data_IF_817821507684
#
_entry.id   IF_817821507684
#
_cell.length_a   1.000
_cell.length_b   1.000
_cell.length_c   1.000
_cell.angle_alpha   90.00
_cell.angle_beta   90.00
_cell.angle_gamma   90.00
#
_symmetry.space_group_name_H-M   'P 1'
#
loop_
_entity.id
_entity.type
_entity.pdbx_description
1 polymer ?
#
# COMPACT_ATOMS: atom_id res chain seq x y z
N UNK A 1 -20.15 6.88 26.51
CA UNK A 1 -20.43 5.88 25.79
C UNK A 1 -19.56 5.50 24.86
N UNK A 2 -19.07 4.48 24.56
CA UNK A 2 -17.96 3.79 23.93
C UNK A 2 -18.79 3.87 22.41
N UNK A 3 -18.20 4.65 21.80
CA UNK A 3 -18.18 5.12 20.08
C UNK A 3 -18.02 3.88 19.66
N UNK A 4 -18.23 2.72 19.76
CA UNK A 4 -18.06 1.56 18.57
C UNK A 4 -17.97 1.72 17.17
N UNK A 5 -16.55 1.95 16.66
CA UNK A 5 -16.50 2.54 15.68
C UNK A 5 -15.86 0.90 14.63
N UNK A 6 -17.13 0.71 13.41
CA UNK A 6 -16.99 -0.08 12.81
C UNK A 6 -16.69 0.07 11.81
N UNK A 7 -15.51 -0.95 11.05
CA UNK A 7 -14.84 -0.94 9.86
C UNK A 7 -15.79 -1.80 8.78
N UNK A 8 -15.57 -1.36 7.60
CA UNK A 8 -16.37 -2.07 6.30
C UNK A 8 -15.19 -2.52 5.46
N UNK A 9 -15.05 -3.81 4.84
CA UNK A 9 -13.91 -3.72 4.05
C UNK A 9 -14.78 -4.02 2.49
N UNK A 10 -13.90 -3.18 1.65
CA UNK A 10 -14.41 -2.50 0.30
C UNK A 10 -13.78 -3.23 -0.58
N UNK A 11 -12.31 -3.62 -0.39
CA UNK A 11 -11.82 -4.28 -1.69
C UNK A 11 -10.18 -4.79 -0.67
N UNK A 12 -9.81 -5.26 -1.74
CA UNK A 12 -8.31 -5.72 -1.70
C UNK A 12 -7.35 -5.59 -3.17
N UNK A 13 -6.11 -5.05 -2.25
CA UNK A 13 -4.91 -4.99 -3.60
C UNK A 13 -3.70 -5.92 -3.33
N UNK A 14 -3.25 -6.11 -4.99
CA UNK A 14 -1.78 -6.79 -4.53
C UNK A 14 -1.03 -5.63 -5.61
N UNK A 15 0.42 -5.55 -5.33
CA UNK A 15 1.07 -4.95 -6.12
C UNK A 15 2.58 -5.65 -6.24
N UNK A 16 3.29 -5.86 -7.16
CA UNK A 16 4.65 -6.89 -7.54
C UNK A 16 5.65 -5.72 -7.35
N UNK A 17 6.65 -5.61 -6.38
CA UNK A 17 7.39 -4.98 -6.23
C UNK A 17 8.95 -5.55 -6.76
N UNK A 18 9.34 -5.22 -8.08
CA UNK A 18 11.14 -5.81 -8.13
C UNK A 18 12.00 -5.10 -7.75
N UNK A 19 12.61 -5.66 -6.78
CA UNK A 19 14.03 -4.82 -6.22
C UNK A 19 14.51 -5.15 -7.31
N UNK A 20 15.92 -3.82 -7.73
CA UNK A 20 16.70 -4.08 -8.49
C UNK A 20 17.71 -4.24 -7.56
N UNK A 21 19.10 -5.07 -7.91
CA UNK A 21 20.26 -5.18 -7.16
C UNK A 21 21.07 -4.36 -7.19
N UNK A 22 21.28 -3.33 -8.37
CA UNK A 22 21.74 -1.90 -8.38
C UNK A 22 21.47 -0.36 -8.04
N UNK A 23 20.34 -0.71 -6.90
CA UNK A 23 19.93 0.21 -6.81
C UNK A 23 20.58 1.47 -5.91
N UNK A 24 20.54 2.59 -6.26
CA UNK A 24 21.44 3.53 -5.51
C UNK A 24 21.75 3.65 -4.01
N UNK A 25 20.42 3.07 -3.26
CA UNK A 25 20.97 2.97 -1.62
C UNK A 25 21.23 1.96 -0.95
N UNK A 26 21.40 1.47 -1.86
CA UNK A 26 22.93 -0.48 -1.52
C UNK A 26 24.06 -0.10 -0.91
N UNK A 27 24.92 1.28 -1.58
CA UNK A 27 25.81 1.94 -1.43
C UNK A 27 25.91 2.05 -0.34
N UNK A 28 24.84 2.59 0.48
CA UNK A 28 24.86 3.24 2.16
C UNK A 28 24.59 1.73 2.64
N UNK A 29 23.21 1.25 2.53
CA UNK A 29 22.61 0.00 3.27
C UNK A 29 22.86 -1.26 2.76
N UNK A 30 23.54 -2.10 3.68
CA UNK A 30 24.59 -1.66 4.06
C UNK A 30 26.34 -1.77 3.31
N UNK A 31 26.80 -1.38 3.45
CA UNK A 31 28.44 -1.23 2.90
C UNK A 31 28.93 -3.08 3.40
N UNK A 32 29.02 -3.92 2.37
CA UNK A 32 29.69 -5.01 2.10
C UNK A 32 28.23 -6.25 2.66
N UNK A 33 27.40 -5.60 3.36
CA UNK A 33 25.84 -6.37 3.71
C UNK A 33 24.87 -5.81 2.98
N UNK A 34 24.47 -5.28 1.59
CA UNK A 34 23.22 -4.76 1.07
C UNK A 34 21.84 -5.10 1.37
N UNK A 35 21.07 -4.78 2.29
CA UNK A 35 19.59 -4.95 2.22
C UNK A 35 18.68 -3.91 1.89
N UNK A 36 17.40 -4.11 1.68
CA UNK A 36 16.65 -3.43 1.06
C UNK A 36 15.86 -2.24 2.31
N UNK A 37 16.38 -1.36 2.33
CA UNK A 37 15.43 -0.27 3.54
C UNK A 37 13.94 -0.51 3.70
N UNK A 38 13.53 -0.98 4.99
CA UNK A 38 12.50 -1.12 4.99
C UNK A 38 10.90 0.13 4.71
N UNK A 39 12.13 1.04 4.59
CA UNK A 39 11.10 2.75 4.56
C UNK A 39 10.65 2.66 2.69
N UNK A 40 11.81 2.22 2.12
CA UNK A 40 11.02 1.69 0.44
C UNK A 40 9.81 1.21 0.54
N UNK A 41 9.98 -0.52 1.56
CA UNK A 41 8.86 -1.05 0.99
C UNK A 41 7.51 -0.55 1.86
N UNK A 42 7.79 0.42 2.50
CA UNK A 42 6.26 1.17 3.34
C UNK A 42 5.84 1.86 2.22
N UNK A 43 7.18 2.74 1.87
CA UNK A 43 6.49 3.60 0.63
C UNK A 43 5.92 3.19 -0.78
N UNK A 44 6.61 2.06 -0.88
CA UNK A 44 5.66 1.44 -2.14
C UNK A 44 3.95 0.82 -1.91
N UNK A 45 4.24 0.72 -0.75
CA UNK A 45 2.86 -0.16 -0.23
C UNK A 45 2.23 1.31 -0.30
N UNK A 46 2.20 2.23 0.26
CA UNK A 46 1.15 3.47 -0.01
C UNK A 46 1.20 4.02 -1.20
N UNK A 47 1.84 3.49 -1.66
CA UNK A 47 1.76 4.21 -3.26
C UNK A 47 1.07 3.36 -4.07
N UNK A 48 0.90 1.64 -3.52
CA UNK A 48 0.17 1.29 -4.24
C UNK A 48 -1.31 1.37 -3.72
N UNK A 49 -1.31 1.87 -2.90
CA UNK A 49 -2.77 1.80 -2.28
C UNK A 49 -3.46 3.29 -2.55
N UNK A 50 -1.93 4.62 -2.86
CA UNK A 50 -3.17 5.58 -3.78
C UNK A 50 -3.37 5.28 -4.77
N UNK A 51 -2.67 4.52 -5.68
CA UNK A 51 -2.45 4.03 -6.80
C UNK A 51 -4.57 3.82 -7.11
N UNK A 52 -4.89 2.48 -6.24
CA UNK A 52 -6.03 1.97 -5.78
C UNK A 52 -7.21 3.07 -5.77
N UNK A 53 -7.12 3.57 -5.10
CA UNK A 53 -7.99 5.29 -4.32
C UNK A 53 -7.97 6.24 -5.47
N UNK A 54 -7.15 6.12 -6.34
CA UNK A 54 -7.21 7.85 -6.80
C UNK A 54 -8.29 7.60 -8.07
N UNK A 55 -8.97 8.51 -7.76
CA UNK A 55 -10.35 8.70 -8.79
C UNK A 55 -9.68 8.88 -10.85
N UNK A 56 -8.95 7.93 -11.07
CA UNK A 56 -8.90 8.08 -12.92
C UNK A 56 -9.68 7.21 -13.61
N UNK A 57 -10.12 8.32 -14.75
CA UNK A 57 -10.82 7.76 -15.67
C UNK A 57 -9.87 6.34 -15.83
N UNK A 58 -10.62 5.41 -15.34
CA UNK A 58 -9.73 4.10 -15.80
C UNK A 58 -10.73 3.65 -16.83
N UNK A 59 -10.41 2.94 -17.74
CA UNK A 59 -11.01 1.98 -18.80
C UNK A 59 -11.64 0.70 -18.38
N UNK A 60 -12.75 0.74 -18.75
CA UNK A 60 -14.08 -0.67 -18.29
C UNK A 60 -13.37 -2.16 -18.12
N UNK A 61 -12.81 -2.65 -17.06
CA UNK A 61 -12.54 -3.50 -17.03
C UNK A 61 -12.27 -4.04 -15.80
N UNK A 62 -11.66 -3.81 -14.67
CA UNK A 62 -10.82 -3.92 -13.20
C UNK A 62 -11.75 -3.75 -12.50
N UNK A 63 -12.25 -5.17 -11.77
CA UNK A 63 -12.76 -5.69 -10.63
C UNK A 63 -12.75 -5.06 -9.87
N UNK A 64 -13.50 -4.50 -9.21
CA UNK A 64 -13.22 -3.54 -7.74
C UNK A 64 -13.03 -2.29 -7.59
N UNK A 65 -13.25 -1.35 -8.78
CA UNK A 65 -13.28 -0.07 -8.44
C UNK A 65 -13.96 0.10 -8.02
N UNK A 66 -13.63 1.58 -6.92
CA UNK A 66 -14.78 2.07 -6.00
C UNK A 66 -16.02 2.40 -6.54
N UNK A 67 -17.44 2.42 -6.39
CA UNK A 67 -18.44 3.03 -6.72
C UNK A 67 -18.67 4.44 -7.65
N UNK A 68 -18.91 4.44 -8.37
CA UNK A 68 -18.96 5.71 -9.19
C UNK A 68 -19.77 6.95 -8.69
N UNK A 69 -18.80 7.75 -7.94
CA UNK A 69 -19.96 9.49 -7.43
C UNK A 69 -19.33 9.71 -6.26
N UNK A 70 -18.28 9.23 -5.27
CA UNK A 70 -17.94 10.08 -4.15
C UNK A 70 -16.43 10.73 -4.72
N UNK A 71 -16.54 11.96 -4.75
CA UNK A 71 -15.58 12.49 -4.40
C UNK A 71 -14.90 12.64 -3.54
N UNK A 72 -13.88 11.93 -3.88
CA UNK A 72 -12.60 11.93 -2.58
C UNK A 72 -12.21 13.32 -2.12
N UNK A 73 -13.12 13.74 -0.86
CA UNK A 73 -12.70 15.61 -0.74
C UNK A 73 -11.76 15.26 0.14
N UNK A 74 -10.85 14.38 0.82
CA UNK A 74 -9.57 14.22 1.04
C UNK A 74 -8.47 13.45 1.03
N UNK A 75 -7.35 13.67 0.69
CA UNK A 75 -6.25 12.34 0.42
C UNK A 75 -6.49 11.48 1.72
N UNK A 76 -6.07 10.21 1.17
CA UNK A 76 -6.70 8.97 2.03
C UNK A 76 -5.28 8.98 3.21
N UNK A 77 -5.57 9.42 4.22
CA UNK A 77 -4.53 9.04 5.33
C UNK A 77 -4.37 7.45 5.54
N UNK A 78 -3.24 7.05 5.19
CA UNK A 78 -2.74 5.82 5.35
C UNK A 78 -2.50 5.37 7.01
N UNK A 79 -3.67 4.56 7.41
CA UNK A 79 -3.11 4.14 8.83
C UNK A 79 -2.84 3.03 8.93
N UNK A 80 -2.04 2.19 9.46
CA UNK A 80 -1.21 0.71 9.41
C UNK A 80 -1.83 0.19 10.89
N UNK A 81 -3.05 -0.77 10.51
CA UNK A 81 -3.07 -1.56 11.96
C UNK A 81 -2.06 -3.39 11.90
N UNK A 82 -1.33 -3.16 11.02
CA UNK A 82 -0.99 -4.25 11.14
C UNK A 82 0.41 -4.98 10.20
N UNK A 83 2.03 -4.94 10.64
CA UNK A 83 3.06 -4.72 9.11
C UNK A 83 3.39 -6.19 9.56
N UNK A 84 3.64 -7.00 8.46
CA UNK A 84 4.41 -8.22 8.76
C UNK A 84 5.27 -8.48 7.70
N UNK A 85 6.41 -7.54 7.87
CA UNK A 85 7.63 -8.10 6.90
C UNK A 85 7.76 -9.69 7.33
N UNK A 86 7.66 -10.91 5.93
CA UNK A 86 8.26 -11.83 6.48
C UNK A 86 9.74 -11.77 6.30
N UNK A 87 10.52 -10.73 6.36
CA UNK A 87 12.09 -10.82 7.18
C UNK A 87 12.87 -10.26 6.76
N UNK A 88 14.11 -9.80 6.18
CA UNK A 88 14.87 -8.98 5.70
C UNK A 88 14.52 -9.00 4.26
N UNK A 89 14.88 -8.20 3.46
CA UNK A 89 14.78 -8.30 1.76
C UNK A 89 16.17 -7.61 1.64
N UNK A 90 16.59 -8.59 0.50
CA UNK A 90 18.47 -8.55 -0.44
C UNK A 90 17.67 -8.10 -1.73
N UNK A 91 18.61 -7.56 -2.09
CA UNK A 91 18.84 -6.97 -3.48
C UNK A 91 18.45 -8.38 -4.37
N UNK A 92 17.81 -8.02 -5.50
CA UNK A 92 17.12 -8.70 -6.78
C UNK A 92 15.54 -10.03 -6.34
N UNK A 93 15.19 -9.44 -4.74
CA UNK A 93 13.91 -10.09 -4.35
C UNK A 93 13.36 -9.86 -4.67
N UNK A 94 12.02 -10.89 -5.50
CA UNK A 94 10.64 -10.05 -5.91
C UNK A 94 10.00 -9.58 -4.34
N UNK A 95 9.48 -8.38 -4.23
CA UNK A 95 8.26 -8.00 -2.91
C UNK A 95 6.90 -8.23 -3.50
N UNK A 96 6.08 -8.98 -2.69
CA UNK A 96 4.74 -8.69 -3.16
C UNK A 96 3.60 -7.82 -1.72
N UNK A 97 3.56 -6.83 -2.34
CA UNK A 97 2.64 -6.17 -1.15
C UNK A 97 0.62 -6.74 -1.39
N UNK A 98 0.35 -6.57 -0.46
CA UNK A 98 -0.92 -6.47 -0.35
C UNK A 98 -1.55 -5.39 0.65
N UNK A 99 -2.73 -5.50 0.67
CA UNK A 99 -3.65 -4.45 1.28
C UNK A 99 -4.79 -4.64 1.14
N UNK A 100 -5.54 -4.43 1.77
CA UNK A 100 -6.87 -4.52 2.14
C UNK A 100 -7.84 -2.45 2.17
N UNK A 101 -8.87 -2.75 1.54
CA UNK A 101 -9.73 -1.16 1.50
C UNK A 101 -10.61 -1.22 2.59
N UNK A 102 -10.15 -0.66 3.63
CA UNK A 102 -11.06 -0.51 5.09
C UNK A 102 -11.71 0.84 4.76
N UNK A 103 -13.21 1.23 4.85
CA UNK A 103 -14.08 2.34 5.20
C UNK A 103 -14.48 2.23 6.56
N UNK A 104 -14.53 3.57 6.99
CA UNK A 104 -15.01 3.65 8.00
C UNK A 104 -16.39 4.48 8.00
N UNK A 105 -17.46 4.10 7.83
CA UNK A 105 -18.62 4.89 8.29
C UNK A 105 -18.49 5.71 9.62
N UNK A 106 -18.59 7.23 8.90
CA UNK A 106 -18.92 8.16 10.55
C UNK A 106 -20.51 8.01 10.40
N UNK A 107 -21.18 7.85 11.91
CA UNK A 107 -22.29 8.13 12.03
C UNK A 107 -22.16 10.14 12.31
N UNK A 108 -23.78 10.15 11.95
CA UNK A 108 -23.62 11.56 11.75
C UNK A 108 -23.63 12.45 13.62
#
# INVERSE_FOLDING_TARGET
ASSTTSWKRTGAYRGDLPIQEDEFFYKGHFPENPITPRVILVEAMAQTGCRRLRPLPFHDGAEGAPPRGEKLTHPPSPSWKRWNSGGIVKPGEGVIIRGEDLFQERKP
#
